data_IF_393154631147
#
_entry.id   IF_393154631147
#
_cell.length_a   1.000
_cell.length_b   1.000
_cell.length_c   1.000
_cell.angle_alpha   90.00
_cell.angle_beta   90.00
_cell.angle_gamma   90.00
#
_symmetry.space_group_name_H-M   'P 1'
#
loop_
_entity.id
_entity.type
_entity.pdbx_description
1 polymer ?
#
# COMPACT_ATOMS: atom_id res chain seq x y z
N UNK A 1 -8.42 -31.96 -2.77
CA UNK A 1 -9.52 -30.62 -1.95
C UNK A 1 -8.33 -31.00 -0.43
N UNK A 2 -7.17 -30.98 -0.58
CA UNK A 2 -6.77 -30.16 0.93
C UNK A 2 -7.21 -29.71 1.95
N UNK A 3 -7.82 -29.97 3.47
CA UNK A 3 -8.68 -29.40 4.15
C UNK A 3 -7.52 -28.01 4.80
N UNK A 4 -8.31 -27.02 4.94
CA UNK A 4 -7.55 -25.93 5.48
C UNK A 4 -7.77 -25.89 6.90
N UNK A 5 -6.54 -26.54 7.22
CA UNK A 5 -6.82 -26.57 9.06
C UNK A 5 -5.06 -26.92 9.40
N UNK A 6 -5.01 -25.51 10.01
CA UNK A 6 -3.58 -25.49 10.90
C UNK A 6 -2.16 -25.74 10.16
N UNK A 7 -1.95 -24.71 9.63
CA UNK A 7 -0.59 -24.02 9.70
C UNK A 7 0.16 -23.22 10.83
N UNK A 8 0.66 -23.72 11.77
CA UNK A 8 1.12 -22.85 12.81
C UNK A 8 1.36 -21.16 12.81
N UNK A 9 1.66 -21.20 11.37
CA UNK A 9 1.74 -19.55 11.15
C UNK A 9 0.79 -18.73 11.18
N UNK A 10 -0.71 -19.47 11.14
CA UNK A 10 -1.47 -18.57 11.16
C UNK A 10 -2.18 -17.90 12.47
N UNK A 11 -1.64 -18.34 13.27
CA UNK A 11 -1.64 -18.19 14.81
C UNK A 11 -0.47 -17.41 14.86
N UNK A 12 1.05 -17.22 14.42
CA UNK A 12 1.75 -16.33 14.34
C UNK A 12 1.99 -15.32 13.70
N UNK A 13 1.06 -14.91 13.17
CA UNK A 13 0.67 -13.36 12.27
C UNK A 13 1.40 -12.33 12.89
N UNK A 14 1.28 -12.21 14.10
CA UNK A 14 2.76 -11.16 14.87
C UNK A 14 4.21 -11.67 14.09
N UNK A 15 4.83 -12.53 13.72
CA UNK A 15 5.93 -12.75 13.22
C UNK A 15 5.86 -13.01 11.67
N UNK A 16 5.28 -12.75 10.91
CA UNK A 16 5.18 -13.20 9.22
C UNK A 16 5.09 -11.71 8.50
N UNK A 17 5.19 -11.63 7.78
CA UNK A 17 5.46 -10.89 6.32
C UNK A 17 4.47 -11.50 5.45
N UNK A 18 3.37 -10.66 5.37
CA UNK A 18 2.43 -11.04 4.47
C UNK A 18 2.84 -10.54 3.14
N UNK A 19 3.23 -10.76 1.88
CA UNK A 19 3.36 -10.00 0.99
C UNK A 19 1.80 -10.02 -0.10
N UNK A 20 1.36 -9.28 -0.65
CA UNK A 20 0.05 -8.82 -0.87
C UNK A 20 0.30 -8.40 -2.68
N UNK A 21 0.30 -8.87 -3.33
CA UNK A 21 0.93 -8.75 -4.87
C UNK A 21 -0.46 -8.49 -5.75
N UNK A 22 -0.41 -7.36 -6.72
CA UNK A 22 -1.76 -7.63 -7.76
C UNK A 22 -1.98 -8.74 -8.59
N UNK A 23 -0.94 -9.27 -8.95
CA UNK A 23 -1.48 -10.41 -9.33
C UNK A 23 -2.22 -11.71 -8.51
N UNK A 24 -3.31 -11.45 -8.41
CA UNK A 24 -3.97 -13.33 -8.03
C UNK A 24 -3.92 -13.16 -6.56
N UNK A 25 -4.51 -12.29 -5.82
CA UNK A 25 -4.70 -12.85 -4.53
C UNK A 25 -6.53 -12.45 -3.86
N UNK A 26 -7.02 -13.20 -4.88
CA UNK A 26 -8.55 -13.27 -4.83
C UNK A 26 -8.60 -14.29 -3.84
N UNK A 27 -9.28 -14.24 -2.88
CA UNK A 27 -10.06 -14.69 -1.64
C UNK A 27 -9.29 -14.57 -0.21
N UNK A 28 -8.29 -13.75 -0.35
CA UNK A 28 -7.32 -14.01 0.77
C UNK A 28 -7.79 -13.47 2.16
N UNK A 29 -8.15 -13.81 2.91
CA UNK A 29 -8.66 -12.99 4.49
C UNK A 29 -8.09 -13.51 5.28
N UNK A 30 -6.67 -12.18 5.28
CA UNK A 30 -5.78 -12.83 6.77
C UNK A 30 -6.18 -11.45 7.76
N UNK A 31 -6.34 -12.41 8.79
CA UNK A 31 -7.13 -11.54 9.71
C UNK A 31 -5.92 -11.28 10.83
N UNK A 32 -5.58 -10.20 10.68
CA UNK A 32 -4.36 -9.67 11.31
C UNK A 32 -4.46 -9.21 12.79
N UNK A 33 -3.62 -9.36 13.83
CA UNK A 33 -3.85 -9.25 15.16
C UNK A 33 -3.73 -7.70 14.78
N UNK A 34 -4.56 -6.94 16.35
CA UNK A 34 -4.65 -5.89 16.89
C UNK A 34 -3.26 -5.14 16.81
N UNK A 35 -3.15 -3.76 16.12
CA UNK A 35 -1.60 -3.20 16.07
C UNK A 35 -1.07 -3.52 14.68
N UNK A 36 -1.14 -4.32 14.13
CA UNK A 36 -1.09 -4.73 12.38
C UNK A 36 -0.10 -3.16 11.48
N UNK A 37 1.15 -2.94 11.40
CA UNK A 37 1.31 -2.65 10.69
C UNK A 37 1.78 -2.93 9.10
N UNK A 38 0.85 -2.42 8.30
CA UNK A 38 1.44 -2.81 6.74
C UNK A 38 2.80 -1.72 5.99
N UNK A 39 3.09 -2.42 4.99
CA UNK A 39 3.89 -1.77 4.00
C UNK A 39 2.86 -1.80 2.86
N UNK A 40 3.46 -0.81 2.05
CA UNK A 40 2.69 -0.48 0.95
C UNK A 40 3.79 -0.18 0.29
N UNK A 41 4.14 -0.68 -0.71
CA UNK A 41 5.27 -0.24 -1.91
C UNK A 41 4.39 0.62 -3.11
N UNK A 42 4.84 1.83 -3.51
CA UNK A 42 4.37 2.71 -4.57
C UNK A 42 5.42 1.95 -5.72
N UNK A 43 4.54 1.97 -6.95
CA UNK A 43 5.45 1.67 -8.04
C UNK A 43 5.40 2.82 -9.04
N UNK A 44 6.13 2.69 -10.28
CA UNK A 44 5.82 3.80 -11.66
C UNK A 44 4.37 2.84 -12.33
N UNK A 45 3.13 3.87 -12.03
CA UNK A 45 2.47 4.05 -12.76
C UNK A 45 1.02 3.12 -11.52
N UNK A 46 1.24 3.73 -10.25
CA UNK A 46 0.24 3.36 -9.53
C UNK A 46 -0.99 4.55 -9.61
N UNK A 47 -2.54 4.17 -10.22
CA UNK A 47 -3.13 4.78 -10.00
C UNK A 47 -3.74 5.17 -8.77
N UNK A 48 -4.99 5.94 -8.56
CA UNK A 48 -5.67 6.19 -7.33
C UNK A 48 -6.15 4.93 -6.62
N UNK A 49 -7.11 4.21 -7.68
CA UNK A 49 -8.01 2.94 -7.64
C UNK A 49 -7.32 1.87 -7.30
N UNK A 50 -6.24 1.87 -7.67
CA UNK A 50 -4.63 0.54 -7.49
C UNK A 50 -4.37 0.72 -5.83
N UNK A 51 -3.83 2.14 -5.58
CA UNK A 51 -3.85 2.25 -4.46
C UNK A 51 -4.43 2.39 -2.99
N UNK A 52 -5.40 2.82 -3.28
CA UNK A 52 -6.79 2.42 -2.42
C UNK A 52 -7.14 0.81 -2.15
N UNK A 53 -7.29 0.30 -3.32
CA UNK A 53 -7.74 -1.50 -3.46
C UNK A 53 -6.30 -1.92 -2.67
N UNK A 54 -5.16 -1.48 -2.38
CA UNK A 54 -4.17 -2.27 -1.91
C UNK A 54 -4.03 -1.92 -0.52
N UNK A 55 -4.33 -0.21 0.01
CA UNK A 55 -4.78 -0.48 1.44
C UNK A 55 -5.54 -0.77 1.60
N UNK A 56 -6.89 -0.86 1.03
CA UNK A 56 -8.20 -1.17 1.68
C UNK A 56 -8.14 -3.01 2.23
N UNK A 57 -7.28 -3.61 1.57
CA UNK A 57 -7.03 -5.01 1.93
C UNK A 57 -6.15 -5.03 3.35
N UNK A 58 -5.75 -4.24 4.03
CA UNK A 58 -6.05 -3.66 5.53
C UNK A 58 -7.76 -3.86 6.14
N UNK A 59 -7.96 -4.26 6.24
CA UNK A 59 -9.22 -4.27 7.31
C UNK A 59 -9.12 -3.66 8.17
N UNK A 60 -9.90 -2.91 9.28
CA UNK A 60 -9.91 -2.02 10.11
C UNK A 60 -8.70 -1.11 10.23
N UNK A 61 -7.81 -0.35 8.87
CA UNK A 61 -7.12 0.56 8.91
C UNK A 61 -7.81 1.40 9.73
N UNK A 62 -6.99 2.29 10.27
CA UNK A 62 -7.40 3.09 11.22
C UNK A 62 -8.59 2.92 12.65
N UNK A 63 -8.54 1.75 12.24
CA UNK A 63 -9.33 1.10 13.56
C UNK A 63 -8.23 -0.21 14.26
N UNK A 64 -6.78 0.52 14.92
CA UNK A 64 -5.82 -0.38 15.35
C UNK A 64 -5.05 -1.11 14.20
N UNK A 65 -5.30 -0.79 13.19
CA UNK A 65 -4.12 -1.30 12.24
C UNK A 65 -3.79 0.15 11.58
N UNK A 66 -2.21 0.26 10.89
CA UNK A 66 -1.90 1.19 10.08
C UNK A 66 -1.16 1.02 8.73
N UNK A 67 -1.10 1.35 8.15
CA UNK A 67 0.23 1.36 6.62
C UNK A 67 0.91 2.45 6.56
N UNK A 68 2.48 1.89 6.42
CA UNK A 68 3.14 2.98 5.78
C UNK A 68 3.71 2.55 4.43
N UNK A 69 4.25 3.84 4.28
CA UNK A 69 3.96 3.98 2.32
C UNK A 69 6.15 3.55 1.83
N UNK A 70 5.90 2.74 1.13
CA UNK A 70 7.78 2.95 0.47
C UNK A 70 7.38 2.95 -1.21
N UNK A 71 8.60 4.05 -1.32
CA UNK A 71 8.46 4.40 -2.64
C UNK A 71 10.13 4.13 -2.98
N UNK A 72 10.78 3.84 -4.03
CA UNK A 72 11.89 3.59 -4.95
C UNK A 72 12.00 5.47 -4.61
N UNK A 73 13.46 6.28 -4.96
CA UNK A 73 14.10 7.49 -5.23
C UNK A 73 13.39 8.10 -6.39
N UNK A 74 12.44 7.32 -7.75
CA UNK A 74 12.10 8.57 -8.89
C UNK A 74 10.49 8.60 -8.60
N UNK A 75 9.67 7.21 -7.47
CA UNK A 75 8.61 8.07 -7.43
C UNK A 75 8.25 8.63 -6.10
N UNK A 76 9.43 9.14 -5.69
CA UNK A 76 9.92 9.82 -3.73
C UNK A 76 10.25 11.01 -4.69
N UNK A 77 10.61 11.34 -5.91
CA UNK A 77 11.18 12.55 -6.63
C UNK A 77 9.91 13.02 -7.30
N UNK A 78 9.04 12.50 -8.06
CA UNK A 78 7.76 13.04 -8.42
C UNK A 78 7.07 12.93 -7.92
N UNK A 79 6.82 12.78 -6.46
CA UNK A 79 6.08 13.21 -5.23
C UNK A 79 6.34 14.91 -4.89
N UNK A 80 7.22 14.72 -4.46
CA UNK A 80 8.08 15.79 -4.76
C UNK A 80 8.09 17.03 -5.16
N UNK A 81 8.34 16.77 -6.35
CA UNK A 81 8.15 17.64 -8.06
C UNK A 81 6.73 18.00 -7.58
N UNK A 82 5.64 17.33 -7.47
CA UNK A 82 4.19 17.77 -7.74
C UNK A 82 3.75 18.90 -6.65
N UNK A 83 4.35 18.06 -5.36
CA UNK A 83 3.90 19.14 -3.68
C UNK A 83 5.07 20.21 -3.72
N UNK A 84 5.86 20.51 -4.62
CA UNK A 84 7.07 21.57 -4.52
C UNK A 84 7.69 21.85 -3.55
N UNK A 85 7.87 20.33 -2.88
CA UNK A 85 9.03 20.43 -1.55
C UNK A 85 10.27 20.09 -2.24
N UNK A 86 11.02 20.90 -2.56
CA UNK A 86 12.68 20.82 -2.91
C UNK A 86 13.33 20.34 -1.64
N UNK A 87 12.93 20.33 -0.91
CA UNK A 87 13.67 19.81 0.82
C UNK A 87 13.98 18.70 0.60
N UNK A 88 14.41 17.42 1.16
CA UNK A 88 14.44 16.45 1.09
C UNK A 88 14.89 15.75 2.14
N UNK A 89 14.50 16.97 3.76
CA UNK A 89 14.59 16.85 4.47
C UNK A 89 12.79 16.80 4.98
N UNK A 90 12.03 17.43 4.05
CA UNK A 90 11.03 17.45 4.58
C UNK A 90 10.12 16.17 4.54
N UNK A 91 9.66 15.06 5.29
CA UNK A 91 8.79 14.03 5.32
C UNK A 91 7.40 14.46 4.25
N UNK A 92 7.41 13.63 3.45
CA UNK A 92 6.13 13.20 3.01
C UNK A 92 4.96 12.52 3.45
N UNK A 93 3.59 13.68 3.57
CA UNK A 93 2.71 12.93 4.03
C UNK A 93 1.91 12.15 3.32
N UNK A 94 0.66 11.04 3.73
CA UNK A 94 -0.18 10.49 3.29
C UNK A 94 -1.01 11.26 2.07
N UNK A 95 -1.18 12.71 2.56
CA UNK A 95 -1.99 13.32 1.93
C UNK A 95 -0.82 13.55 0.09
N UNK A 96 0.05 13.99 0.52
CA UNK A 96 0.94 14.03 -0.69
C UNK A 96 0.91 12.78 -1.49
N UNK A 97 1.05 11.59 -0.84
CA UNK A 97 1.19 10.65 -1.75
C UNK A 97 -0.52 10.61 -2.53
N UNK A 98 -1.18 10.61 -1.77
CA UNK A 98 -2.51 10.65 -2.53
C UNK A 98 -3.11 11.46 -3.74
N UNK A 99 -2.42 12.71 -3.32
CA UNK A 99 -2.55 14.07 -4.31
C UNK A 99 -1.37 12.90 -5.71
N UNK A 100 -0.32 12.52 -5.68
CA UNK A 100 0.55 11.97 -6.84
C UNK A 100 -0.29 10.55 -7.00
N UNK A 101 -0.93 9.74 -6.70
CA UNK A 101 -1.77 8.97 -6.83
C UNK A 101 -2.74 9.34 -8.16
N UNK A 102 -3.72 10.52 -7.36
CA UNK A 102 -4.65 11.01 -8.69
C UNK A 102 -4.17 11.49 -9.80
N UNK A 103 -2.99 12.65 -9.78
CA UNK A 103 -2.47 12.83 -10.76
C UNK A 103 -1.95 11.60 -11.74
N UNK A 104 -1.31 10.82 -11.46
CA UNK A 104 -0.80 9.28 -12.04
C UNK A 104 -2.47 8.99 -12.97
N UNK A 105 -3.12 8.81 -11.94
CA UNK A 105 -4.56 8.18 -12.58
C UNK A 105 -4.92 9.19 -13.73
N UNK A 106 -4.75 10.41 -13.96
CA UNK A 106 -5.01 11.32 -14.58
C UNK A 106 -4.18 11.37 -16.16
N UNK A 107 -3.03 11.23 -16.15
CA UNK A 107 -2.02 10.72 -17.06
C UNK A 107 -1.98 9.37 -17.59
N UNK A 108 -2.65 8.42 -16.64
CA UNK A 108 -2.92 7.38 -17.70
C UNK A 108 -4.29 6.82 -18.14
N UNK A 109 -4.98 8.37 -18.02
CA UNK A 109 -6.41 7.89 -18.45
C UNK A 109 -6.31 9.34 -19.86
N UNK A 110 -5.22 9.86 -19.67
CA UNK A 110 -4.93 10.76 -21.12
C UNK A 110 -4.05 10.01 -22.26
N UNK A 111 -3.76 8.67 -21.59
CA UNK A 111 -3.06 7.82 -22.57
C UNK A 111 -3.74 6.99 -24.03
N UNK A 112 -4.77 7.16 -23.86
CA UNK A 112 -5.70 6.88 -24.87
C UNK A 112 -6.39 7.41 -25.94
#
# INVERSE_FOLDING_TARGET
>A
MVPRGLSPLSEQLHRCVAYLDDAHTRGTDIRFPHGFRAAVTLGHKVTKDRLVQGCMRMRKLGHGHSVMFFAPLEVDHRIRGLVSKDNPSTSITTTEILHWAIHETWNDNSSL
#
